data_IF_973414712482
#
_entry.id   IF_973414712482
#
_cell.length_a   1.000
_cell.length_b   1.000
_cell.length_c   1.000
_cell.angle_alpha   90.00
_cell.angle_beta   90.00
_cell.angle_gamma   90.00
#
_symmetry.space_group_name_H-M   'P 1'
#
loop_
_entity.id
_entity.type
_entity.pdbx_description
1 polymer ?
#
# COMPACT_ATOMS: atom_id res chain seq x y z
N UNK A 1 -18.82 -7.41 -9.96
CA UNK A 1 -17.41 -6.84 -10.42
C UNK A 1 -16.96 -6.83 -8.86
N UNK A 2 -17.58 -6.10 -8.29
CA UNK A 2 -17.39 -5.52 -6.53
C UNK A 2 -16.79 -6.81 -5.48
N UNK A 3 -17.75 -7.96 -5.81
CA UNK A 3 -17.15 -9.22 -4.91
C UNK A 3 -15.97 -9.94 -5.59
N UNK A 4 -14.99 -9.13 -6.44
CA UNK A 4 -14.12 -10.13 -6.95
C UNK A 4 -12.37 -9.07 -6.68
N UNK A 5 -13.05 -8.02 -6.39
CA UNK A 5 -11.55 -7.40 -5.62
C UNK A 5 -11.26 -8.15 -4.19
N UNK A 6 -10.68 -9.58 -4.58
CA UNK A 6 -9.80 -10.13 -3.82
C UNK A 6 -8.66 -10.16 -4.47
N UNK A 7 -7.79 -9.06 -3.36
CA UNK A 7 -6.52 -8.97 -3.74
C UNK A 7 -5.82 -10.31 -2.95
N UNK A 8 -5.90 -10.93 -3.63
CA UNK A 8 -4.74 -12.64 -2.99
C UNK A 8 -3.31 -11.86 -3.04
N UNK A 9 -2.86 -11.23 -2.00
CA UNK A 9 -1.96 -10.97 -1.42
C UNK A 9 -0.70 -12.18 -1.03
N UNK A 10 -0.02 -12.75 -1.71
CA UNK A 10 0.60 -13.92 -1.49
C UNK A 10 1.78 -13.08 -0.68
N UNK A 11 1.60 -12.72 0.61
CA UNK A 11 2.57 -12.19 1.70
C UNK A 11 3.58 -13.61 1.88
N UNK A 12 4.81 -13.82 1.57
CA UNK A 12 5.97 -14.84 2.04
C UNK A 12 7.18 -14.16 2.90
N UNK A 13 6.85 -13.84 3.85
CA UNK A 13 7.93 -13.07 4.28
C UNK A 13 9.07 -13.75 4.88
N UNK A 14 9.27 -14.87 5.21
CA UNK A 14 10.31 -15.77 5.40
C UNK A 14 11.36 -15.23 4.93
N UNK A 15 11.60 -14.63 3.64
CA UNK A 15 13.03 -14.03 3.25
C UNK A 15 13.64 -12.85 4.40
N UNK A 16 12.80 -12.37 4.74
CA UNK A 16 13.27 -11.09 5.21
C UNK A 16 14.17 -11.16 6.71
N UNK A 17 13.23 -11.73 7.33
CA UNK A 17 14.08 -12.83 8.61
C UNK A 17 15.08 -14.01 8.41
N UNK A 18 15.05 -14.63 7.17
CA UNK A 18 15.73 -15.64 7.07
C UNK A 18 17.74 -15.09 6.21
N UNK A 19 17.35 -13.41 5.59
CA UNK A 19 18.35 -13.59 5.04
C UNK A 19 19.62 -12.45 5.91
N UNK A 20 20.03 -13.75 6.92
CA UNK A 20 21.51 -13.01 7.42
C UNK A 20 22.09 -14.26 6.71
N UNK A 21 22.56 -13.98 5.72
CA UNK A 21 23.70 -14.65 4.74
C UNK A 21 25.22 -14.40 5.56
N UNK A 22 25.29 -14.85 6.40
CA UNK A 22 26.77 -15.26 7.04
C UNK A 22 27.86 -15.09 6.08
N UNK A 23 27.53 -13.86 5.69
CA UNK A 23 29.34 -13.66 4.93
C UNK A 23 30.56 -13.60 5.15
N UNK A 24 31.04 -14.74 5.90
CA UNK A 24 31.86 -15.11 5.73
C UNK A 24 32.63 -16.60 6.09
N UNK A 25 33.06 -17.57 5.19
CA UNK A 25 34.13 -18.84 5.89
C UNK A 25 34.81 -18.66 6.70
N UNK A 26 34.37 -19.15 7.78
CA UNK A 26 35.64 -19.49 8.71
C UNK A 26 36.83 -19.88 8.47
N UNK A 27 38.17 -19.05 8.30
CA UNK A 27 39.18 -19.44 8.61
C UNK A 27 39.52 -20.46 9.37
N UNK A 28 40.42 -21.52 8.69
CA UNK A 28 40.30 -22.76 9.60
C UNK A 28 41.48 -22.45 10.80
N UNK A 29 40.73 -22.67 12.00
CA UNK A 29 41.69 -22.22 13.36
C UNK A 29 40.40 -22.74 14.50
N UNK A 30 38.41 -21.75 14.07
CA UNK A 30 37.63 -21.16 15.26
C UNK A 30 37.20 -22.63 15.91
N UNK A 31 37.03 -22.63 16.81
CA UNK A 31 36.65 -23.75 18.02
C UNK A 31 34.72 -23.28 18.18
N UNK A 32 34.10 -24.18 18.58
CA UNK A 32 32.69 -24.13 19.39
C UNK A 32 31.57 -23.29 19.18
N UNK A 33 30.36 -23.74 18.89
CA UNK A 33 29.44 -22.70 19.08
C UNK A 33 29.44 -21.84 20.19
N UNK A 34 29.25 -20.87 20.18
CA UNK A 34 29.71 -19.68 21.56
C UNK A 34 28.45 -18.93 21.60
N UNK A 35 28.43 -17.19 22.05
CA UNK A 35 27.78 -16.39 22.24
C UNK A 35 26.97 -16.23 21.22
N UNK A 36 27.41 -16.95 20.00
CA UNK A 36 26.07 -16.83 19.05
C UNK A 36 24.48 -17.36 19.04
N UNK A 37 24.04 -17.90 20.27
CA UNK A 37 22.42 -17.90 20.21
C UNK A 37 22.24 -16.50 21.57
N UNK A 38 23.11 -16.15 21.55
CA UNK A 38 22.77 -14.42 22.40
C UNK A 38 22.25 -13.35 21.99
N UNK A 39 21.77 -13.60 20.70
CA UNK A 39 21.28 -11.98 19.68
C UNK A 39 20.80 -12.13 18.49
N UNK A 40 19.93 -13.33 18.28
CA UNK A 40 19.11 -13.36 17.30
C UNK A 40 18.61 -12.17 17.47
N UNK A 41 18.74 -11.30 16.90
CA UNK A 41 17.81 -9.80 16.21
C UNK A 41 16.80 -10.08 15.62
N UNK A 42 15.49 -10.25 15.97
CA UNK A 42 14.46 -10.31 15.49
C UNK A 42 13.35 -9.05 14.80
N UNK A 43 13.29 -7.61 15.53
CA UNK A 43 12.62 -7.14 15.13
C UNK A 43 13.40 -5.85 14.25
N UNK A 44 13.52 -6.44 12.79
CA UNK A 44 14.14 -5.34 12.17
C UNK A 44 13.37 -5.84 10.42
N UNK A 45 11.96 -5.51 10.56
CA UNK A 45 10.80 -5.85 9.49
C UNK A 45 10.86 -4.65 9.01
N UNK A 46 10.53 -4.32 7.28
CA UNK A 46 10.46 -3.45 6.84
C UNK A 46 9.77 -2.03 7.44
N UNK A 47 10.08 -1.16 6.60
CA UNK A 47 9.01 -0.24 6.85
C UNK A 47 8.67 0.53 5.54
N UNK A 48 7.33 0.95 5.10
CA UNK A 48 6.38 1.46 4.29
C UNK A 48 6.90 3.30 4.06
N UNK A 49 7.40 3.84 3.67
CA UNK A 49 7.24 5.45 3.41
C UNK A 49 6.35 5.65 3.06
N UNK A 50 4.82 4.65 2.62
CA UNK A 50 3.75 5.87 2.38
C UNK A 50 2.84 5.74 3.63
N UNK A 51 3.51 5.29 4.30
CA UNK A 51 3.40 5.37 6.03
C UNK A 51 3.30 6.79 6.20
N UNK A 52 4.96 7.77 6.19
CA UNK A 52 5.16 8.92 6.18
C UNK A 52 4.30 10.24 5.14
N UNK A 53 4.15 9.48 4.29
CA UNK A 53 3.72 10.27 2.85
C UNK A 53 2.82 9.64 2.26
N UNK A 54 1.53 9.77 2.95
CA UNK A 54 0.42 8.80 2.14
C UNK A 54 -0.06 9.83 1.03
N UNK A 55 -0.52 9.32 -0.04
CA UNK A 55 -0.73 10.36 -1.47
C UNK A 55 -2.30 10.45 -1.10
N UNK A 56 -2.19 12.09 -1.09
CA UNK A 56 -3.55 12.64 -1.05
C UNK A 56 -4.42 12.47 -2.16
N UNK A 57 -5.92 11.87 -1.82
CA UNK A 57 -6.94 11.48 -2.81
C UNK A 57 -7.74 12.11 -2.60
N UNK A 58 -8.70 12.93 -3.57
CA UNK A 58 -9.80 13.66 -3.71
C UNK A 58 -10.53 12.43 -4.30
N UNK A 59 -11.53 11.44 -3.30
CA UNK A 59 -12.22 10.28 -3.64
C UNK A 59 -13.72 11.20 -4.83
N UNK A 60 -13.79 10.65 -5.65
CA UNK A 60 -14.83 11.04 -6.68
C UNK A 60 -16.26 10.96 -6.00
N UNK A 61 -17.13 12.08 -6.29
CA UNK A 61 -18.53 12.51 -5.94
C UNK A 61 -19.44 12.27 -6.87
N UNK A 62 -20.57 11.60 -6.36
CA UNK A 62 -21.04 11.07 -5.08
C UNK A 62 -20.23 10.21 -4.55
N UNK A 63 -20.04 9.38 -3.26
CA UNK A 63 -19.28 8.29 -2.86
C UNK A 63 -20.03 6.93 -3.68
N UNK A 64 -19.49 5.69 -3.73
CA UNK A 64 -20.17 5.15 -4.24
C UNK A 64 -19.50 3.56 -3.52
N UNK A 65 -19.98 2.29 -3.19
CA UNK A 65 -19.56 1.35 -2.77
C UNK A 65 -18.13 0.89 -3.37
N UNK A 66 -17.94 1.05 -4.64
CA UNK A 66 -16.45 0.97 -5.18
C UNK A 66 -15.32 2.42 -5.15
N UNK A 67 -15.91 3.17 -4.65
CA UNK A 67 -15.25 4.03 -4.10
C UNK A 67 -14.53 4.20 -2.89
N UNK A 68 -15.20 3.85 -2.51
CA UNK A 68 -15.30 3.57 -0.47
C UNK A 68 -14.05 2.31 -0.42
N UNK A 69 -14.50 1.28 -0.85
CA UNK A 69 -13.50 0.32 -0.91
C UNK A 69 -12.23 0.19 -1.49
N UNK A 70 -11.97 0.99 -2.86
CA UNK A 70 -11.06 1.62 -3.12
C UNK A 70 -10.23 2.53 -2.16
N UNK A 71 -10.73 3.55 -1.69
CA UNK A 71 -10.09 4.51 -0.54
C UNK A 71 -9.31 3.61 0.97
N UNK A 72 -10.46 2.46 0.92
CA UNK A 72 -10.33 1.66 2.01
C UNK A 72 -8.93 1.19 2.04
N UNK A 73 -8.81 0.14 0.53
CA UNK A 73 -7.68 -0.46 0.21
C UNK A 73 -6.67 0.68 0.00
N UNK A 74 -6.63 1.95 -0.18
CA UNK A 74 -5.11 2.90 -0.13
C UNK A 74 -4.58 2.76 0.91
N UNK A 75 -5.33 3.12 1.90
CA UNK A 75 -4.83 3.08 3.23
C UNK A 75 -4.10 2.11 3.98
N UNK A 76 -4.56 1.01 3.43
CA UNK A 76 -3.77 -0.38 3.48
C UNK A 76 -2.60 -0.06 4.36
N UNK A 77 -1.31 0.49 3.90
CA UNK A 77 0.25 0.82 4.43
C UNK A 77 0.00 1.30 6.02
N UNK A 78 -1.18 2.47 5.84
CA UNK A 78 -0.97 3.46 7.21
C UNK A 78 -1.74 2.42 8.28
N UNK A 79 -3.07 1.50 7.65
CA UNK A 79 -3.74 0.76 8.92
C UNK A 79 -2.94 0.05 9.29
N UNK A 80 -2.10 -1.29 8.53
CA UNK A 80 -1.39 -2.39 9.05
C UNK A 80 0.02 -1.60 9.65
N UNK A 81 0.46 -0.01 9.42
CA UNK A 81 1.51 0.11 10.10
C UNK A 81 1.10 0.25 11.60
N UNK A 82 -0.34 0.81 11.83
CA UNK A 82 -0.77 1.06 13.50
C UNK A 82 -0.43 -0.57 13.98
N UNK A 83 -0.19 -1.83 13.33
CA UNK A 83 -0.47 -2.87 13.70
C UNK A 83 0.72 -3.57 13.78
N UNK A 84 1.63 -3.19 13.61
CA UNK A 84 3.50 -3.09 13.95
C UNK A 84 3.53 -3.35 15.29
N UNK A 85 3.05 -2.22 15.99
CA UNK A 85 3.27 -2.14 17.91
C UNK A 85 2.72 -3.10 18.23
N UNK A 86 2.79 -3.73 19.56
CA UNK A 86 2.56 -4.46 19.61
C UNK A 86 1.47 -4.35 21.13
N UNK A 87 1.64 -3.18 21.34
CA UNK A 87 0.54 -1.93 21.91
C UNK A 87 -1.04 -2.39 21.50
N UNK A 88 -0.62 -1.83 19.91
CA UNK A 88 -2.30 -1.95 19.05
C UNK A 88 -3.07 -2.96 19.25
N UNK A 89 -2.67 -4.45 19.11
CA UNK A 89 -2.94 -5.52 19.03
C UNK A 89 -3.07 -6.88 20.40
N UNK A 90 -3.52 -7.27 21.02
CA UNK A 90 -3.58 -8.50 21.56
C UNK A 90 -2.45 -9.63 21.44
N UNK A 91 -2.08 -10.79 22.39
CA UNK A 91 -1.51 -11.60 21.96
C UNK A 91 -1.26 -12.53 20.73
N UNK A 92 -2.37 -12.80 20.59
CA UNK A 92 -2.51 -13.37 19.41
C UNK A 92 -1.85 -13.42 17.96
N UNK A 93 -1.16 -14.28 17.58
CA UNK A 93 -0.56 -14.15 16.31
C UNK A 93 -1.29 -13.71 15.18
N UNK A 94 -2.21 -13.62 15.14
CA UNK A 94 -3.12 -12.76 14.33
C UNK A 94 -4.43 -11.60 14.76
N UNK A 95 -4.03 -10.34 13.62
CA UNK A 95 -5.17 -9.39 14.25
C UNK A 95 -6.21 -9.57 12.98
N UNK A 96 -7.06 -9.56 13.08
CA UNK A 96 -8.25 -8.79 12.55
C UNK A 96 -9.25 -7.88 12.41
N UNK A 97 -8.76 -6.83 11.68
CA UNK A 97 -9.98 -5.45 11.40
C UNK A 97 -10.89 -5.40 10.34
N UNK A 98 -12.20 -5.07 10.69
CA UNK A 98 -12.90 -5.19 9.85
C UNK A 98 -13.57 -3.35 10.38
N UNK A 99 -13.22 -3.26 8.86
CA UNK A 99 -14.02 -1.20 9.02
C UNK A 99 -14.92 -1.13 8.54
N UNK A 100 -15.97 -1.27 8.71
CA UNK A 100 -17.28 -0.38 8.02
C UNK A 100 -17.52 0.77 7.78
N UNK A 101 -17.70 1.73 6.53
CA UNK A 101 -17.91 3.14 6.14
C UNK A 101 -18.76 3.18 5.74
N UNK A 102 -19.63 4.34 6.27
CA UNK A 102 -21.22 4.53 6.08
C UNK A 102 -20.77 6.08 5.96
N UNK A 103 -21.42 7.02 4.59
CA UNK A 103 -21.43 7.68 3.87
C UNK A 103 -23.38 8.14 3.51
N UNK A 104 -23.20 9.56 4.43
CA UNK A 104 -24.75 10.31 4.13
C UNK A 104 -24.44 11.75 3.80
N UNK A 105 -25.57 12.78 4.39
CA UNK A 105 -25.63 14.10 4.08
C UNK A 105 -24.42 14.46 4.97
N UNK A 106 -24.50 14.11 5.95
CA UNK A 106 -23.10 14.74 7.12
C UNK A 106 -21.93 14.35 6.92
N UNK A 107 -21.57 13.48 5.71
CA UNK A 107 -20.27 13.04 5.30
C UNK A 107 -19.64 11.47 5.28
N UNK A 108 -18.61 11.02 5.45
CA UNK A 108 -18.30 9.47 5.92
C UNK A 108 -18.49 9.52 7.39
N UNK A 109 -18.58 8.36 7.66
CA UNK A 109 -18.46 7.96 9.33
C UNK A 109 -17.84 6.27 9.25
N UNK A 110 -16.70 6.05 9.88
CA UNK A 110 -16.08 4.93 10.03
C UNK A 110 -16.92 3.68 11.47
N UNK A 111 -16.98 2.32 11.21
CA UNK A 111 -16.88 1.93 12.63
C UNK A 111 -16.28 0.87 12.44
N UNK A 112 -15.12 0.65 13.16
CA UNK A 112 -13.90 -0.09 13.32
C UNK A 112 -14.46 -0.86 14.27
N UNK A 113 -14.25 -2.45 13.58
CA UNK A 113 -14.12 -4.36 14.55
C UNK A 113 -13.55 -4.75 14.82
N UNK A 114 -12.86 -5.75 15.15
CA UNK A 114 -12.06 -6.52 15.21
C UNK A 114 -11.59 -7.30 16.32
N UNK A 115 -10.59 -8.83 15.88
CA UNK A 115 -10.38 -9.57 17.27
C UNK A 115 -8.84 -9.41 17.46
N UNK A 116 -8.31 -9.31 18.38
CA UNK A 116 -7.32 -8.88 18.91
C UNK A 116 -6.31 -7.83 18.96
N UNK A 117 -7.61 -6.56 18.61
CA UNK A 117 -7.50 -5.22 18.63
C UNK A 117 -7.37 -4.58 19.76
N UNK A 118 -6.65 -3.80 20.61
CA UNK A 118 -6.30 -3.01 21.92
C UNK A 118 -7.55 -1.31 21.46
N UNK A 119 -7.70 -1.07 22.07
CA UNK A 119 -8.31 -0.04 22.04
C UNK A 119 -7.12 1.07 21.49
N UNK A 120 -5.98 1.28 22.04
CA UNK A 120 -4.75 1.96 21.01
C UNK A 120 -4.70 1.95 19.55
N UNK A 121 -5.14 0.56 19.35
CA UNK A 121 -5.07 0.27 17.58
C UNK A 121 -6.20 0.80 17.65
N UNK A 122 -7.42 1.15 17.51
CA UNK A 122 -8.65 0.92 17.31
C UNK A 122 -8.36 2.31 16.67
N UNK A 123 -8.10 3.18 18.08
CA UNK A 123 -7.52 4.95 17.69
C UNK A 123 -6.52 5.40 16.92
N UNK A 124 -5.74 4.02 16.18
CA UNK A 124 -4.19 4.57 15.43
C UNK A 124 -5.16 4.48 14.48
N UNK A 125 -5.66 3.11 14.00
CA UNK A 125 -6.89 2.94 12.44
C UNK A 125 -7.73 4.13 12.42
N UNK A 126 -8.69 4.91 13.44
CA UNK A 126 -9.54 5.72 13.22
C UNK A 126 -9.01 7.05 12.62
N UNK A 127 -7.77 7.55 13.12
CA UNK A 127 -7.27 8.82 12.76
C UNK A 127 -6.17 8.46 11.72
N UNK A 128 -6.47 7.50 10.64
CA UNK A 128 -5.64 6.71 9.68
C UNK A 128 -7.16 7.31 8.58
N UNK A 129 -8.52 6.85 8.96
CA UNK A 129 -9.49 6.84 8.29
C UNK A 129 -9.62 8.22 8.50
N UNK A 130 -9.89 8.55 9.34
CA UNK A 130 -10.68 10.21 9.29
C UNK A 130 -9.88 11.22 8.82
N UNK A 131 -8.41 10.73 8.55
CA UNK A 131 -7.37 11.58 8.02
C UNK A 131 -7.32 11.49 6.60
N UNK A 132 -7.57 10.23 5.61
CA UNK A 132 -7.33 9.80 4.52
C UNK A 132 -8.52 9.34 3.89
N UNK A 133 -9.71 9.25 4.34
CA UNK A 133 -10.80 8.44 3.99
C UNK A 133 -11.85 8.99 3.84
N UNK A 134 -11.95 10.20 3.04
CA UNK A 134 -12.93 11.45 3.35
C UNK A 134 -13.66 11.68 2.29
N UNK A 135 -14.66 10.88 2.14
CA UNK A 135 -15.98 11.12 1.10
C UNK A 135 -16.59 12.18 1.18
N UNK A 136 -16.87 13.33 -0.02
CA UNK A 136 -17.67 14.55 0.25
C UNK A 136 -19.42 13.68 0.36
N UNK A 137 -19.60 14.76 1.42
CA UNK A 137 -21.07 14.39 1.88
C UNK A 137 -22.14 13.96 0.48
N UNK A 138 -23.14 13.15 0.78
CA UNK A 138 -24.15 12.78 -0.41
C UNK A 138 -25.31 13.92 0.07
N UNK A 139 -26.24 14.04 -1.14
CA UNK A 139 -27.40 14.93 -1.71
C UNK A 139 -28.20 14.66 0.26
N UNK A 140 -28.47 15.88 0.53
CA UNK A 140 -29.57 15.41 1.49
C UNK A 140 -30.71 14.34 1.38
N UNK A 141 -31.27 14.01 0.45
CA UNK A 141 -32.21 12.99 0.46
C UNK A 141 -31.87 11.77 -0.26
N UNK A 142 -30.26 11.67 -0.48
CA UNK A 142 -29.78 10.47 -1.05
C UNK A 142 -29.56 8.99 0.31
N UNK A 143 -30.08 8.10 -0.18
CA UNK A 143 -29.89 7.14 0.19
C UNK A 143 -28.25 6.87 0.60
N UNK A 144 -27.84 6.32 2.41
CA UNK A 144 -27.10 6.31 2.77
C UNK A 144 -25.97 4.81 1.94
N UNK A 145 -24.91 5.37 1.76
CA UNK A 145 -23.85 4.25 0.77
C UNK A 145 -22.64 4.04 1.99
N UNK A 146 -22.70 2.11 1.86
CA UNK A 146 -22.17 1.51 2.88
C UNK A 146 -21.25 0.68 2.23
N UNK A 147 -19.89 0.46 2.62
CA UNK A 147 -18.75 -0.55 2.30
C UNK A 147 -18.14 -0.66 3.61
N UNK A 148 -17.72 -2.29 3.45
CA UNK A 148 -17.27 -2.98 4.18
C UNK A 148 -15.63 -3.44 3.88
N UNK A 149 -14.46 -3.38 4.33
CA UNK A 149 -13.42 -3.94 4.31
C UNK A 149 -12.28 -4.36 5.57
N UNK A 150 -11.63 -5.74 5.27
CA UNK A 150 -11.33 -6.29 6.23
C UNK A 150 -9.67 -5.80 5.90
N UNK A 151 -9.03 -5.95 7.20
CA UNK A 151 -7.39 -5.73 7.18
C UNK A 151 -7.17 -6.64 8.42
N UNK A 152 -6.19 -8.25 7.62
CA UNK A 152 -5.50 -8.90 8.46
C UNK A 152 -4.43 -8.76 8.47
N UNK A 153 -3.46 -8.67 9.72
CA UNK A 153 -2.31 -8.56 10.17
C UNK A 153 -1.82 -9.96 10.97
N UNK A 154 -1.29 -10.55 10.46
CA UNK A 154 -0.56 -12.32 11.04
C UNK A 154 1.07 -11.69 11.44
N UNK A 155 1.66 -11.64 12.39
CA UNK A 155 2.74 -11.71 13.14
C UNK A 155 3.81 -12.34 12.19
N UNK A 156 3.94 -13.20 11.60
CA UNK A 156 4.39 -14.11 10.47
C UNK A 156 4.58 -13.52 8.90
N UNK A 157 3.70 -13.14 8.82
CA UNK A 157 3.76 -12.85 7.50
C UNK A 157 3.40 -11.22 6.91
N UNK A 158 3.31 -10.58 7.91
CA UNK A 158 3.56 -9.20 8.22
C UNK A 158 4.46 -8.23 8.92
N UNK A 159 4.91 -7.36 8.96
CA UNK A 159 5.86 -6.14 9.45
C UNK A 159 5.04 -6.62 10.79
N UNK A 160 5.67 -6.61 12.22
CA UNK A 160 5.65 -6.92 13.17
C UNK A 160 7.03 -6.33 14.27
N UNK A 161 6.71 -5.91 15.33
CA UNK A 161 7.34 -5.86 16.74
C UNK A 161 7.04 -6.64 17.84
N UNK A 162 7.63 -7.50 18.15
CA UNK A 162 7.93 -8.44 19.33
C UNK A 162 8.56 -8.00 20.61
N UNK A 163 8.31 -7.37 21.45
CA UNK A 163 9.45 -6.73 22.87
C UNK A 163 9.46 -7.72 23.65
N UNK A 164 10.32 -8.19 24.49
CA UNK A 164 10.79 -9.14 25.47
C UNK A 164 11.25 -9.93 25.24
N UNK A 165 12.48 -10.17 23.99
CA UNK A 165 13.03 -11.43 23.59
C UNK A 165 14.45 -10.99 23.99
N UNK A 166 15.12 -10.16 23.91
CA UNK A 166 16.30 -9.67 24.77
C UNK A 166 16.62 -8.22 24.29
N UNK A 167 17.68 -7.77 25.28
CA UNK A 167 18.16 -6.45 24.95
C UNK A 167 18.38 -5.54 23.42
N UNK A 168 19.03 -6.85 22.77
CA UNK A 168 19.10 -6.42 20.93
C UNK A 168 17.83 -6.35 20.10
N UNK A 169 17.05 -6.99 20.57
CA UNK A 169 16.14 -7.25 19.71
C UNK A 169 15.44 -5.70 19.83
N UNK A 170 14.91 -5.65 21.30
CA UNK A 170 13.90 -4.99 21.89
C UNK A 170 14.71 -3.56 21.44
N UNK A 171 15.58 -3.03 21.67
CA UNK A 171 16.12 -1.80 20.99
C UNK A 171 15.96 -1.49 19.19
N UNK A 172 16.10 -2.88 18.64
CA UNK A 172 15.39 -3.00 17.29
C UNK A 172 14.20 -2.79 16.92
N UNK A 173 13.35 -3.00 17.64
CA UNK A 173 12.20 -2.85 17.91
C UNK A 173 11.82 -1.30 18.09
N UNK A 174 12.51 -1.25 19.70
CA UNK A 174 12.60 0.71 19.26
C UNK A 174 12.55 1.69 18.17
N UNK A 175 13.92 1.44 17.57
CA UNK A 175 14.47 1.59 16.34
C UNK A 175 13.01 1.53 15.40
N UNK A 176 12.82 0.27 15.10
CA UNK A 176 11.87 0.29 14.39
C UNK A 176 9.91 1.21 14.56
N UNK A 177 9.78 0.90 15.67
CA UNK A 177 8.38 1.68 15.98
C UNK A 177 8.56 2.88 15.67
N UNK A 178 9.96 4.11 16.57
CA UNK A 178 10.18 5.29 16.07
C UNK A 178 10.65 6.27 14.38
N UNK A 179 10.73 4.78 13.63
CA UNK A 179 11.12 5.29 12.22
C UNK A 179 9.76 6.02 11.47
N UNK A 180 8.68 6.28 12.37
CA UNK A 180 7.46 6.73 11.87
C UNK A 180 7.52 8.18 12.01
N UNK A 181 8.04 8.53 13.34
CA UNK A 181 8.37 9.66 14.08
C UNK A 181 9.48 10.43 12.99
N UNK A 182 10.28 9.87 12.01
CA UNK A 182 11.06 10.25 11.47
C UNK A 182 11.43 10.63 9.97
N UNK A 183 9.90 10.75 9.78
CA UNK A 183 9.39 11.13 8.42
C UNK A 183 10.34 12.37 7.79
N UNK A 184 11.03 13.30 8.13
CA UNK A 184 11.84 14.44 7.98
C UNK A 184 13.00 13.82 7.34
N UNK A 185 13.34 12.83 7.50
CA UNK A 185 14.91 11.86 7.12
C UNK A 185 14.73 11.15 5.42
N UNK A 186 12.94 11.38 5.48
CA UNK A 186 13.07 10.17 4.37
C UNK A 186 12.44 11.17 2.50
N UNK A 187 11.88 12.40 3.29
CA UNK A 187 12.01 13.82 2.22
C UNK A 187 12.47 13.72 0.94
N UNK A 188 13.62 13.24 0.40
CA UNK A 188 13.94 12.47 -0.45
C UNK A 188 13.51 11.48 -1.45
N UNK A 189 12.32 10.23 -0.69
CA UNK A 189 11.98 9.51 -1.36
C UNK A 189 10.71 9.33 -1.11
N UNK A 190 9.93 10.62 -1.34
CA UNK A 190 8.58 10.62 -1.57
C UNK A 190 7.90 9.44 -2.54
N UNK A 191 8.82 9.96 -3.87
CA UNK A 191 8.50 9.20 -5.09
C UNK A 191 9.12 7.84 -5.02
N UNK A 192 10.01 7.43 -4.43
CA UNK A 192 11.00 6.65 -5.06
C UNK A 192 10.97 5.41 -3.35
N UNK A 193 12.44 4.47 -4.01
CA UNK A 193 12.23 3.37 -2.95
C UNK A 193 14.29 3.79 -2.01
N UNK A 194 13.81 4.11 -0.99
CA UNK A 194 15.06 3.81 -0.34
C UNK A 194 16.05 3.15 -0.45
N UNK A 195 17.59 2.90 -0.88
CA UNK A 195 18.56 1.79 -0.79
C UNK A 195 18.16 1.46 0.74
N UNK A 196 18.70 0.06 0.65
CA UNK A 196 18.94 -1.02 2.15
C UNK A 196 20.13 -0.10 2.39
N UNK A 197 19.95 0.25 4.23
CA UNK A 197 21.06 0.59 4.60
C UNK A 197 21.51 -0.50 5.57
N UNK A 198 22.76 -0.45 5.72
CA UNK A 198 23.31 -1.61 6.89
C UNK A 198 24.08 -0.61 8.11
N UNK A 199 23.77 -1.12 9.29
CA UNK A 199 24.53 -0.11 10.11
C UNK A 199 25.05 -1.07 11.59
N UNK A 200 26.09 -0.72 12.17
CA UNK A 200 26.72 -1.10 13.89
C UNK A 200 25.94 -0.54 14.66
N UNK A 201 25.76 -1.07 15.41
CA UNK A 201 24.96 0.10 16.68
C UNK A 201 26.08 -0.88 17.70
N UNK A 202 26.54 -0.07 18.93
CA UNK A 202 27.13 -0.17 19.98
C UNK A 202 26.66 0.46 21.15
N UNK A 203 26.25 -0.41 22.11
CA UNK A 203 25.77 0.23 23.41
C UNK A 203 26.45 -0.38 24.58
N UNK A 204 27.22 0.93 25.12
CA UNK A 204 27.99 0.43 26.55
C UNK A 204 27.01 -0.18 27.68
N UNK A 205 27.60 -1.03 28.33
CA UNK A 205 26.58 -1.09 29.75
C UNK A 205 26.59 0.02 30.73
N UNK A 206 24.96 0.43 30.88
CA UNK A 206 24.74 1.44 31.57
C UNK A 206 24.46 3.13 31.01
N UNK A 207 24.90 2.68 29.34
CA UNK A 207 24.88 3.99 28.85
C UNK A 207 23.71 4.18 28.12
N UNK A 208 22.50 5.24 28.83
CA UNK A 208 21.10 5.52 28.51
C UNK A 208 20.64 5.95 26.92
N UNK A 209 21.98 5.68 26.06
CA UNK A 209 21.80 5.40 24.72
C UNK A 209 22.56 4.99 23.78
N UNK A 210 22.83 4.31 22.89
CA UNK A 210 23.67 4.17 21.98
C UNK A 210 24.80 5.30 22.05
N UNK A 211 25.82 4.11 22.16
CA UNK A 211 27.38 4.50 22.34
C UNK A 211 28.33 5.06 21.21
N UNK A 212 27.95 4.21 20.33
CA UNK A 212 28.38 4.20 18.86
C UNK A 212 27.09 3.79 17.41
N UNK A 213 26.92 4.28 16.38
CA UNK A 213 25.92 3.89 15.69
C UNK A 213 27.42 4.64 14.46
N UNK A 214 27.21 3.62 13.44
CA UNK A 214 28.35 3.40 12.40
C UNK A 214 27.22 3.01 10.98
N UNK A 215 27.21 3.65 10.26
CA UNK A 215 26.75 3.50 8.74
C UNK A 215 27.58 2.87 7.78
N UNK A 216 27.21 2.12 6.74
CA UNK A 216 28.33 1.22 6.18
C UNK A 216 27.81 2.44 4.66
N UNK A 217 28.57 2.63 3.87
CA UNK A 217 28.23 3.49 2.40
C UNK A 217 27.25 2.63 1.70
N UNK A 218 26.48 3.77 1.36
CA UNK A 218 24.92 3.59 0.86
C UNK A 218 25.33 3.19 -0.83
N UNK A 219 26.30 3.61 -1.13
CA UNK A 219 26.60 3.40 -2.61
C UNK A 219 25.93 4.69 -3.58
N UNK A 220 25.20 5.52 -3.22
CA UNK A 220 24.39 6.69 -3.14
C UNK A 220 24.53 7.90 -2.41
N UNK A 221 24.73 9.16 -3.15
CA UNK A 221 24.90 10.55 -2.21
C UNK A 221 23.78 10.48 -1.03
N UNK A 222 21.96 10.26 -2.34
CA UNK A 222 20.88 10.39 -1.22
C UNK A 222 20.83 9.54 -0.31
N UNK A 223 21.15 8.08 -0.42
CA UNK A 223 21.43 7.28 0.43
C UNK A 223 22.22 7.18 1.70
N UNK A 224 23.39 8.45 1.61
CA UNK A 224 24.33 8.95 2.33
C UNK A 224 24.13 9.62 3.34
N UNK A 225 22.72 10.18 2.88
CA UNK A 225 22.25 11.52 3.54
C UNK A 225 21.13 10.80 4.46
N UNK A 226 20.35 9.92 3.82
CA UNK A 226 19.50 9.55 4.87
C UNK A 226 20.01 8.32 5.75
N UNK A 227 21.12 7.69 5.56
CA UNK A 227 22.31 7.46 6.14
C UNK A 227 22.66 7.99 7.58
N UNK A 228 22.82 9.83 7.63
CA UNK A 228 22.99 10.66 8.55
C UNK A 228 22.61 11.23 9.14
N UNK A 229 21.35 11.44 8.65
CA UNK A 229 19.90 11.47 9.15
C UNK A 229 19.56 10.71 10.39
N UNK A 230 19.44 9.50 10.09
CA UNK A 230 19.07 8.50 10.67
C UNK A 230 20.59 7.68 11.61
N UNK A 231 21.12 7.90 11.87
CA UNK A 231 22.40 7.91 12.69
C UNK A 231 22.05 8.76 13.75
N UNK A 232 21.57 10.02 13.37
CA UNK A 232 21.50 10.95 14.86
C UNK A 232 20.00 10.75 15.26
N UNK A 233 19.39 9.97 14.77
CA UNK A 233 18.08 9.53 15.42
C UNK A 233 18.16 8.17 16.11
N UNK A 234 18.80 7.33 15.97
CA UNK A 234 19.12 6.16 16.19
C UNK A 234 20.67 6.44 17.63
N UNK A 235 20.92 7.14 17.20
CA UNK A 235 22.26 7.68 18.64
C UNK A 235 21.45 8.21 19.79
N UNK A 236 20.29 9.19 19.61
CA UNK A 236 19.33 9.59 20.04
C UNK A 236 18.21 8.88 21.25
N UNK A 237 18.20 7.34 20.26
CA UNK A 237 17.33 6.49 21.06
C UNK A 237 17.72 6.01 22.29
N UNK A 238 16.54 6.19 23.45
CA UNK A 238 16.53 5.35 24.82
C UNK A 238 17.07 3.54 24.60
N UNK A 239 17.79 3.69 25.42
CA UNK A 239 18.83 2.02 25.47
C UNK A 239 18.85 1.79 26.88
N UNK A 240 18.13 0.98 27.26
CA UNK A 240 18.10 -0.31 28.02
C UNK A 240 18.78 -1.46 28.36
N UNK A 241 19.95 -1.04 28.49
CA UNK A 241 21.16 -2.77 29.12
C UNK A 241 21.55 -2.66 29.96
N UNK A 242 21.83 -4.33 30.60
CA UNK A 242 22.41 -4.58 31.39
C UNK A 242 24.16 -5.24 31.23
N UNK A 243 24.32 -5.07 30.06
CA UNK A 243 25.21 -5.94 29.14
C UNK A 243 25.92 -4.70 28.08
N UNK A 244 26.92 -5.14 27.80
CA UNK A 244 27.68 -4.71 26.56
C UNK A 244 27.07 -5.19 25.13
N UNK A 245 26.41 -4.38 24.16
CA UNK A 245 25.57 -4.67 23.18
C UNK A 245 26.37 -4.40 21.94
N UNK A 246 26.54 -5.26 21.31
CA UNK A 246 27.35 -4.90 19.65
C UNK A 246 26.64 -5.61 18.85
N UNK A 247 25.88 -5.24 17.30
CA UNK A 247 24.91 -5.44 16.52
C UNK A 247 25.07 -5.02 15.49
N UNK A 248 24.25 -5.76 14.37
CA UNK A 248 24.07 -5.09 13.32
C UNK A 248 22.91 -4.86 12.90
N UNK A 249 22.39 -3.30 12.52
CA UNK A 249 20.83 -3.13 12.01
C UNK A 249 20.85 -3.00 10.58
N UNK A 250 19.62 -3.79 9.69
CA UNK A 250 19.63 -3.70 8.64
C UNK A 250 18.23 -2.42 8.53
N UNK A 251 18.43 -1.49 7.57
CA UNK A 251 16.92 -0.65 7.55
C UNK A 251 16.87 -1.12 6.14
N UNK A 252 15.37 -1.74 6.25
CA UNK A 252 14.93 -1.76 4.52
C UNK A 252 13.50 -1.38 4.83
N UNK A 253 13.43 -0.25 3.50
CA UNK A 253 12.34 0.49 3.46
C UNK A 253 11.79 0.17 1.98
N UNK A 254 10.07 0.64 1.94
CA UNK A 254 9.41 0.12 0.87
C UNK A 254 8.86 1.56 0.29
N UNK A 255 8.39 1.63 -0.54
CA UNK A 255 7.55 2.48 -0.68
C UNK A 255 6.06 1.79 -1.40
N UNK A 256 5.15 1.89 -1.13
CA UNK A 256 3.71 1.44 -1.46
C UNK A 256 3.37 2.14 -3.01
N UNK A 257 3.50 3.36 -2.54
CA UNK A 257 3.23 4.57 -4.27
C UNK A 257 4.46 4.88 -4.73
N UNK A 258 5.65 4.21 -4.59
CA UNK A 258 6.62 4.36 -5.82
C UNK A 258 6.14 4.02 -7.11
N UNK A 259 6.49 3.99 -8.18
CA UNK A 259 6.36 3.68 -9.07
C UNK A 259 7.34 2.22 -9.48
N UNK A 260 6.92 1.40 -9.95
CA UNK A 260 7.52 0.14 -10.51
C UNK A 260 9.24 -0.21 -10.72
N UNK A 261 9.08 0.41 -11.58
CA UNK A 261 10.39 0.53 -11.75
C UNK A 261 11.95 0.75 -10.97
N UNK A 262 11.14 1.66 -9.73
CA UNK A 262 12.00 2.39 -8.42
C UNK A 262 12.29 0.87 -7.30
N UNK A 263 11.46 -0.34 -7.73
CA UNK A 263 11.95 -1.49 -7.13
C UNK A 263 13.58 -2.42 -7.06
N UNK A 264 13.81 -1.65 -8.69
CA UNK A 264 14.95 -2.45 -9.45
C UNK A 264 16.38 -2.25 -8.53
N UNK A 265 16.33 -1.55 -7.61
CA UNK A 265 17.52 -1.41 -6.53
C UNK A 265 17.83 -2.31 -5.59
N UNK A 266 16.21 -3.00 -5.33
CA UNK A 266 16.38 -3.91 -3.99
C UNK A 266 16.52 -5.23 -4.61
N UNK A 267 17.15 -6.07 -3.58
CA UNK A 267 17.56 -7.47 -3.83
C UNK A 267 16.41 -8.31 -4.39
N UNK A 268 16.05 -9.38 -5.35
CA UNK A 268 15.16 -10.07 -5.93
C UNK A 268 13.97 -10.21 -4.83
N UNK A 269 14.01 -10.78 -3.95
CA UNK A 269 13.17 -11.02 -2.93
C UNK A 269 12.60 -9.85 -2.32
N UNK A 270 13.19 -8.98 -2.18
CA UNK A 270 12.54 -7.87 -1.55
C UNK A 270 11.71 -6.94 -2.81
N UNK A 271 12.66 -7.16 -3.84
CA UNK A 271 11.45 -6.51 -5.39
C UNK A 271 10.15 -6.97 -5.04
N UNK A 272 9.85 -8.58 -4.92
CA UNK A 272 8.32 -9.30 -4.76
C UNK A 272 7.69 -8.70 -4.14
N UNK A 273 8.48 -8.34 -2.61
CA UNK A 273 6.96 -7.39 -1.42
C UNK A 273 6.95 -6.27 -1.97
N UNK A 274 8.48 -5.66 -2.69
CA UNK A 274 7.62 -4.03 -3.21
C UNK A 274 6.36 -3.90 -4.19
N UNK A 275 6.13 -5.13 -5.16
CA UNK A 275 5.52 -5.05 -6.17
C UNK A 275 4.23 -5.76 -5.88
N UNK A 276 4.41 -6.13 -4.30
CA UNK A 276 2.73 -6.54 -3.92
C UNK A 276 2.38 -5.44 -3.41
N UNK A 277 2.94 -4.63 -2.67
CA UNK A 277 2.53 -3.77 -2.07
C UNK A 277 2.39 -2.36 -3.14
N UNK A 278 2.95 -2.42 -4.34
CA UNK A 278 2.52 -1.43 -5.29
C UNK A 278 0.97 -1.89 -6.12
N UNK A 279 0.88 -3.01 -6.31
CA UNK A 279 -0.38 -4.38 -6.63
C UNK A 279 -1.34 -3.55 -6.23
N UNK A 280 -1.11 -3.73 -4.35
CA UNK A 280 -2.48 -3.11 -3.74
C UNK A 280 -2.75 -1.23 -4.10
N UNK A 281 -1.71 -0.54 -4.19
CA UNK A 281 -2.55 0.57 -4.82
C UNK A 281 -2.51 0.83 -5.96
N UNK A 282 -2.47 0.13 -7.25
CA UNK A 282 -2.99 -0.13 -8.05
C UNK A 282 -3.84 -0.45 -8.06
N UNK A 283 -4.80 -1.71 -7.58
CA UNK A 283 -6.02 -2.11 -7.34
C UNK A 283 -6.92 -1.01 -6.53
N UNK A 284 -6.20 -0.28 -5.65
CA UNK A 284 -7.48 0.67 -4.96
C UNK A 284 -7.67 2.17 -6.18
N UNK A 285 -6.41 2.32 -7.04
CA UNK A 285 -6.81 3.35 -8.32
C UNK A 285 -7.85 2.72 -9.02
N UNK A 286 -7.53 1.00 -9.52
CA UNK A 286 -8.47 0.54 -10.27
C UNK A 286 -9.99 0.61 -9.71
N UNK A 287 -10.14 0.55 -8.68
CA UNK A 287 -11.68 0.49 -7.88
C UNK A 287 -11.86 2.14 -7.74
N UNK A 288 -11.32 3.08 -7.07
CA UNK A 288 -11.92 4.18 -7.38
C UNK A 288 -12.04 4.91 -8.74
N UNK A 289 -11.22 4.56 -9.78
CA UNK A 289 -11.69 4.43 -11.23
C UNK A 289 -13.22 3.93 -11.85
N UNK A 290 -13.23 3.03 -11.28
CA UNK A 290 -14.71 2.37 -11.64
C UNK A 290 -15.37 2.58 -10.70
N UNK A 291 -15.45 3.35 -9.83
CA UNK A 291 -16.29 4.12 -9.21
C UNK A 291 -16.80 5.48 -9.63
N UNK A 292 -15.94 6.40 -10.14
CA UNK A 292 -15.90 7.56 -10.75
C UNK A 292 -16.48 7.49 -12.28
N UNK A 293 -16.25 6.12 -12.46
CA UNK A 293 -17.14 5.90 -14.38
C UNK A 293 -18.77 5.33 -13.99
N UNK A 294 -18.87 4.55 -12.68
CA UNK A 294 -20.03 4.14 -12.04
C UNK A 294 -20.83 5.65 -12.24
N UNK A 295 -20.66 6.49 -11.48
CA UNK A 295 -21.12 7.89 -11.88
C UNK A 295 -21.36 8.61 -12.53
N UNK A 296 -20.61 8.72 -13.45
CA UNK A 296 -20.77 9.26 -14.91
C UNK A 296 -21.77 8.93 -15.87
N UNK A 297 -21.54 7.26 -15.63
CA UNK A 297 -22.56 6.77 -16.52
C UNK A 297 -23.86 6.97 -16.07
N UNK A 298 -24.05 6.67 -14.87
CA UNK A 298 -25.59 7.01 -13.93
C UNK A 298 -26.41 8.55 -14.61
N UNK A 299 -25.13 9.56 -14.34
CA UNK A 299 -25.90 10.69 -14.75
C UNK A 299 -25.81 11.06 -16.49
N UNK A 300 -24.94 10.33 -16.86
CA UNK A 300 -25.19 10.59 -18.64
C UNK A 300 -26.81 9.57 -18.97
N UNK A 301 -26.50 8.63 -18.37
CA UNK A 301 -28.19 7.47 -18.56
C UNK A 301 -29.32 8.47 -17.94
N UNK A 302 -29.30 9.05 -17.07
CA UNK A 302 -30.45 10.38 -16.64
C UNK A 302 -30.50 11.22 -17.79
N UNK A 303 -29.74 11.82 -18.16
CA UNK A 303 -29.93 13.03 -19.69
C UNK A 303 -30.90 11.88 -20.77
N UNK A 304 -30.16 10.88 -20.87
CA UNK A 304 -30.27 10.02 -22.35
C UNK A 304 -31.55 9.88 -21.95
N UNK A 305 -32.50 9.41 -20.99
CA UNK A 305 -33.87 9.17 -20.60
C UNK A 305 -34.56 10.04 -20.38
N UNK A 306 -34.51 11.19 -20.33
CA UNK A 306 -35.09 12.54 -20.29
C UNK A 306 -35.26 12.91 -21.37
N UNK A 307 -34.08 13.36 -22.58
CA UNK A 307 -34.29 13.15 -23.76
C UNK A 307 -34.79 12.58 -25.01
N UNK A 308 -34.76 10.78 -24.24
CA UNK A 308 -35.28 10.36 -25.46
C UNK A 308 -36.66 10.22 -24.79
N UNK A 309 -37.53 10.42 -23.89
CA UNK A 309 -38.99 11.12 -23.18
C UNK A 309 -39.60 12.72 -24.37
N UNK A 310 -38.37 13.45 -23.96
CA UNK A 310 -38.93 14.87 -24.00
C UNK A 310 -38.82 15.24 -25.41
N UNK A 311 -37.38 14.67 -26.15
CA UNK A 311 -37.16 14.92 -27.59
C UNK A 311 -36.62 16.45 -27.85
N UNK A 312 -36.35 16.89 -26.32
CA UNK A 312 -35.56 18.27 -26.11
C UNK A 312 -34.28 18.24 -26.74
N UNK A 313 -34.37 19.45 -27.86
CA UNK A 313 -32.83 19.09 -28.26
C UNK A 313 -32.03 20.47 -28.00
N UNK A 314 -32.64 21.09 -26.70
CA UNK A 314 -31.92 22.11 -25.55
C UNK A 314 -31.35 21.07 -24.83
N UNK A 315 -31.24 19.72 -24.63
CA UNK A 315 -30.77 18.80 -23.46
C UNK A 315 -29.32 18.05 -24.26
N UNK A 316 -29.35 18.83 -25.76
CA UNK A 316 -28.21 17.96 -26.60
C UNK A 316 -26.81 18.58 -26.48
N UNK A 317 -26.71 20.13 -25.48
CA UNK A 317 -25.46 20.26 -24.92
C UNK A 317 -25.09 19.12 -23.76
N UNK A 318 -25.85 19.16 -22.63
CA UNK A 318 -25.84 18.40 -21.25
C UNK A 318 -25.64 16.84 -21.91
N UNK A 319 -26.04 16.53 -22.77
CA UNK A 319 -25.98 14.89 -23.59
C UNK A 319 -24.32 14.90 -23.61
N UNK A 320 -24.18 16.13 -24.67
CA UNK A 320 -22.37 16.31 -24.76
C UNK A 320 -21.79 16.22 -23.78
N UNK A 321 -21.59 17.04 -22.82
CA UNK A 321 -21.14 17.14 -21.66
C UNK A 321 -21.09 15.82 -20.92
N UNK A 322 -22.32 15.66 -20.86
CA UNK A 322 -22.15 14.36 -19.45
C UNK A 322 -21.79 13.01 -20.18
N UNK A 323 -21.59 12.61 -21.99
CA UNK A 323 -21.25 12.04 -22.31
C UNK A 323 -19.68 12.11 -22.29
N UNK A 324 -19.15 13.21 -22.51
CA UNK A 324 -17.18 13.28 -22.31
C UNK A 324 -17.28 12.90 -21.22
N UNK A 325 -17.90 13.23 -19.83
CA UNK A 325 -17.68 12.73 -18.59
C UNK A 325 -17.55 11.41 -18.58
N UNK A 326 -18.22 10.61 -19.04
CA UNK A 326 -18.56 9.74 -19.23
C UNK A 326 -16.79 8.71 -19.81
N UNK A 327 -16.51 8.83 -20.87
CA UNK A 327 -15.53 8.61 -21.66
C UNK A 327 -14.20 9.08 -21.13
N UNK A 328 -14.22 10.37 -20.49
CA UNK A 328 -12.62 10.52 -19.49
C UNK A 328 -12.90 9.66 -18.46
N UNK A 329 -14.06 9.58 -17.80
CA UNK A 329 -13.77 8.78 -16.82
C UNK A 329 -13.91 7.26 -17.18
N UNK A 330 -14.48 6.25 -18.02
CA UNK A 330 -13.45 5.31 -18.64
C UNK A 330 -12.23 5.20 -18.87
N UNK A 331 -11.50 6.21 -19.73
CA UNK A 331 -10.16 6.27 -20.41
C UNK A 331 -9.43 6.37 -18.22
N UNK A 332 -9.93 6.92 -17.96
CA UNK A 332 -9.05 6.80 -16.22
C UNK A 332 -9.18 5.09 -15.82
N UNK A 333 -10.18 4.70 -15.53
CA UNK A 333 -10.37 3.49 -15.64
C UNK A 333 -9.42 2.20 -16.27
N UNK A 334 -9.46 2.56 -17.93
CA UNK A 334 -8.53 2.28 -18.48
C UNK A 334 -6.76 2.66 -18.54
N UNK A 335 -6.91 3.40 -17.73
CA UNK A 335 -5.46 3.83 -17.65
C UNK A 335 -4.87 2.98 -16.02
N UNK A 336 -5.84 2.91 -15.07
CA UNK A 336 -5.52 2.39 -13.83
C UNK A 336 -5.37 0.82 -14.09
N UNK A 337 -6.39 -0.05 -14.62
CA UNK A 337 -6.16 -1.39 -14.79
C UNK A 337 -4.63 -1.57 -15.95
N UNK A 338 -4.08 -0.49 -16.67
CA UNK A 338 -2.81 -0.88 -17.37
C UNK A 338 -2.04 -0.66 -16.70
N UNK A 339 -1.89 0.12 -15.64
CA UNK A 339 -1.01 0.48 -14.29
C UNK A 339 -1.19 -0.72 -13.70
N UNK A 340 -2.23 -1.41 -13.51
CA UNK A 340 -2.24 -2.73 -12.56
C UNK A 340 -2.03 -3.92 -13.09
N UNK A 341 -2.12 -3.74 -14.86
CA UNK A 341 -1.22 -4.78 -15.69
C UNK A 341 0.47 -4.90 -15.52
N UNK A 342 0.82 -3.68 -15.20
CA UNK A 342 2.19 -3.96 -15.64
C UNK A 342 2.76 -4.27 -14.72
N UNK A 343 2.25 -3.93 -13.40
CA UNK A 343 2.54 -4.37 -12.33
C UNK A 343 2.70 -5.76 -12.07
N UNK A 344 1.53 -6.46 -12.04
CA UNK A 344 1.33 -7.80 -12.38
C UNK A 344 2.25 -8.62 -13.60
N UNK A 345 2.43 -8.48 -14.56
CA UNK A 345 3.63 -8.48 -15.26
C UNK A 345 4.67 -8.79 -14.93
N UNK A 346 5.39 -7.47 -14.23
CA UNK A 346 6.61 -7.37 -13.91
C UNK A 346 7.30 -8.46 -12.05
N UNK A 347 5.81 -8.09 -11.59
CA UNK A 347 5.75 -9.29 -10.80
C UNK A 347 5.68 -11.02 -11.03
N UNK A 348 5.28 -11.24 -12.21
CA UNK A 348 5.07 -12.80 -12.67
C UNK A 348 6.57 -12.78 -13.40
N UNK A 349 6.97 -11.90 -14.28
CA UNK A 349 8.48 -11.94 -14.86
C UNK A 349 9.13 -12.39 -13.67
N UNK A 350 9.26 -11.58 -12.39
CA UNK A 350 10.13 -11.96 -11.18
C UNK A 350 9.91 -13.07 -10.21
N UNK A 351 8.99 -13.47 -10.37
CA UNK A 351 8.91 -14.95 -9.70
C UNK A 351 9.08 -15.96 -11.03
N UNK A 352 8.80 -15.53 -11.94
CA UNK A 352 9.80 -16.99 -12.85
C UNK A 352 11.21 -17.01 -12.65
N UNK A 353 11.72 -15.53 -12.39
CA UNK A 353 13.42 -15.79 -12.84
C UNK A 353 13.43 -16.15 -10.83
N UNK A 354 13.36 -15.95 -9.75
CA UNK A 354 13.04 -16.40 -8.53
C UNK A 354 12.57 -17.87 -8.49
N UNK A 355 11.58 -18.67 -9.20
CA UNK A 355 11.51 -19.95 -9.62
C UNK A 355 12.76 -20.59 -9.79
N UNK A 356 13.07 -19.98 -11.06
CA UNK A 356 14.49 -20.71 -11.84
C UNK A 356 15.58 -21.08 -10.19
N UNK A 357 15.85 -20.30 -9.49
CA UNK A 357 17.23 -20.41 -8.38
C UNK A 357 15.86 -21.28 -7.03
N UNK A 358 15.02 -20.94 -6.87
CA UNK A 358 14.31 -22.26 -5.91
C UNK A 358 12.89 -22.41 -6.25
N UNK A 359 12.26 -24.31 -6.43
CA UNK A 359 11.46 -24.69 -7.06
C UNK A 359 10.21 -24.23 -6.06
N UNK A 360 10.39 -23.56 -4.59
CA UNK A 360 9.50 -23.22 -3.81
C UNK A 360 8.47 -22.01 -4.42
N UNK A 361 8.71 -21.34 -5.59
CA UNK A 361 7.92 -19.75 -5.70
C UNK A 361 6.89 -20.84 -6.90
N UNK A 362 6.73 -21.59 -6.99
CA UNK A 362 5.74 -22.62 -8.01
C UNK A 362 4.45 -22.01 -7.80
N UNK A 363 3.92 -21.91 -6.46
CA UNK A 363 2.55 -21.96 -5.94
C UNK A 363 2.30 -20.20 -6.44
N UNK A 364 3.49 -19.40 -6.21
CA UNK A 364 3.40 -18.21 -5.73
C UNK A 364 3.55 -17.81 -7.82
N UNK A 365 3.96 -18.42 -8.36
CA UNK A 365 3.84 -18.36 -10.11
C UNK A 365 2.48 -18.44 -10.83
N UNK A 366 1.84 -19.41 -9.82
CA UNK A 366 0.39 -19.65 -10.30
C UNK A 366 -0.31 -18.58 -9.94
N UNK A 367 -0.54 -18.18 -8.45
CA UNK A 367 -1.26 -17.42 -8.17
C UNK A 367 -1.04 -15.66 -8.96
N UNK A 368 0.61 -15.14 -9.48
CA UNK A 368 0.84 -14.34 -10.36
C UNK A 368 -0.22 -14.84 -11.81
N UNK A 369 0.40 -15.80 -12.37
CA UNK A 369 -0.25 -15.78 -13.66
C UNK A 369 -2.03 -15.40 -13.46
N UNK A 370 -2.68 -16.21 -12.47
CA UNK A 370 -4.29 -16.13 -11.60
C UNK A 370 -4.88 -14.20 -11.91
N UNK A 371 -3.86 -13.81 -11.51
CA UNK A 371 -3.51 -12.13 -10.72
C UNK A 371 -3.43 -11.79 -12.06
N UNK A 372 -2.45 -12.21 -13.09
CA UNK A 372 -2.73 -11.02 -14.68
C UNK A 372 -3.52 -11.38 -15.27
N UNK A 373 -3.65 -12.86 -15.63
CA UNK A 373 -5.08 -13.08 -16.40
C UNK A 373 -6.19 -12.26 -15.98
N UNK A 374 -6.95 -12.15 -14.49
CA UNK A 374 -7.84 -11.25 -14.13
C UNK A 374 -7.78 -10.55 -14.22
N UNK A 375 -6.39 -9.41 -14.29
CA UNK A 375 -6.55 -7.95 -15.03
C UNK A 375 -6.44 -7.52 -16.28
N UNK A 376 -5.92 -8.85 -16.82
CA UNK A 376 -6.07 -8.59 -18.19
C UNK A 376 -7.70 -8.65 -18.91
N UNK A 377 -8.57 -9.42 -18.29
CA UNK A 377 -9.67 -9.77 -18.25
C UNK A 377 -10.51 -8.28 -17.77
N UNK A 378 -10.28 -7.84 -17.09
CA UNK A 378 -11.14 -6.62 -16.53
C UNK A 378 -10.13 -5.53 -17.30
N UNK A 379 -9.29 -5.33 -17.88
CA UNK A 379 -8.93 -4.17 -19.25
C UNK A 379 -9.95 -4.63 -20.23
N UNK A 380 -9.50 -5.59 -21.06
CA UNK A 380 -10.20 -6.34 -22.04
C UNK A 380 -11.86 -5.70 -22.04
N UNK A 381 -12.30 -5.68 -20.69
CA UNK A 381 -13.95 -5.45 -20.50
C UNK A 381 -13.31 -4.12 -20.40
N UNK A 382 -13.29 -3.27 -19.90
CA UNK A 382 -12.78 -1.97 -19.73
C UNK A 382 -12.91 -1.33 -21.03
N UNK A 383 -11.75 -1.49 -21.52
CA UNK A 383 -11.46 -0.95 -23.26
C UNK A 383 -12.91 -1.54 -23.94
N UNK A 384 -13.52 -2.18 -23.95
CA UNK A 384 -14.85 -2.81 -24.72
C UNK A 384 -15.67 -1.34 -24.55
N UNK A 385 -15.96 -0.85 -22.96
CA UNK A 385 -16.64 -0.23 -22.67
C UNK A 385 -16.44 1.03 -22.78
N UNK A 386 -14.82 1.57 -23.00
CA UNK A 386 -14.54 2.89 -23.36
C UNK A 386 -15.21 3.01 -24.63
N UNK A 387 -14.67 2.03 -25.64
CA UNK A 387 -15.06 2.20 -27.14
C UNK A 387 -17.16 2.00 -27.24
N UNK A 388 -17.63 1.65 -26.22
CA UNK A 388 -19.10 1.42 -26.60
C UNK A 388 -19.31 2.91 -26.07
N UNK A 389 -18.85 3.47 -24.63
CA UNK A 389 -19.24 4.65 -24.11
C UNK A 389 -18.68 5.62 -25.55
N UNK A 390 -17.76 5.96 -26.15
CA UNK A 390 -17.32 6.59 -26.97
C UNK A 390 -18.14 6.52 -28.78
N UNK A 391 -18.80 5.21 -29.15
CA UNK A 391 -19.85 5.45 -29.64
C UNK A 391 -21.33 5.67 -29.84
N UNK A 392 -21.24 5.64 -28.28
CA UNK A 392 -22.80 6.12 -27.75
C UNK A 392 -23.03 7.66 -27.30
N UNK A 393 -21.70 8.39 -27.61
CA UNK A 393 -21.87 9.92 -27.55
C UNK A 393 -22.35 10.40 -28.90
N UNK A 394 -23.32 11.78 -28.32
CA UNK A 394 -23.74 12.34 -29.77
C UNK A 394 -22.56 13.13 -30.54
N UNK A 395 -22.85 12.43 -32.20
CA UNK A 395 -22.41 13.12 -32.82
C UNK A 395 -23.00 14.40 -33.08
N UNK A 396 -22.31 16.08 -32.98
CA UNK A 396 -23.11 16.92 -33.66
C UNK A 396 -22.81 17.04 -34.76
N UNK A 397 -24.59 16.78 -35.44
CA UNK A 397 -24.68 17.44 -36.76
C UNK A 397 -25.43 18.54 -36.33
N UNK A 398 -25.32 19.67 -36.55
CA UNK A 398 -26.31 21.10 -36.60
C UNK A 398 -27.04 20.13 -38.28
N UNK A 399 -27.76 19.76 -38.45
CA UNK A 399 -28.71 19.66 -39.26
C UNK A 399 -29.91 20.89 -39.14
N UNK A 400 -29.21 21.85 -40.15
CA UNK A 400 -30.02 23.36 -40.47
C UNK A 400 -31.69 22.83 -40.34
N UNK A 401 -32.57 23.69 -39.73
CA UNK A 401 -33.72 22.81 -39.70
C UNK A 401 -34.45 23.36 -41.06
N UNK A 402 -34.79 22.40 -41.50
CA UNK A 402 -35.68 22.23 -43.04
C UNK A 402 -36.51 24.01 -43.37
N UNK A 403 -36.07 24.91 -44.27
CA UNK A 403 -36.84 26.11 -43.88
C UNK A 403 -38.09 25.64 -44.84
N UNK A 404 -39.09 25.97 -43.67
CA UNK A 404 -40.66 26.18 -44.14
C UNK A 404 -41.00 26.61 -45.40
N UNK A 405 -41.42 26.16 -46.32
CA UNK A 405 -41.61 26.42 -47.67
C UNK A 405 -43.06 27.55 -47.47
#
# INVERSE_FOLDING_TARGET
MLRRLAVASVLFTAACAGSQKTGDAPAEGQKQLTKEERLRITNQPPFDLAACFPREQTLPSPANEGVIVGALLSVRPNVLECLVDPGNRGPAASTKVTVKTTVNAQGGTHAITGENLTPAGTQCIQQVLDTHVKPAPLAADAKPVEATYAYDHATANNPSVTMGINEGSDFSGAVRLAEKSWCECFTGFKATTPPVLASDIHIMKGQPTPSEVTFKPSGSTEGDQLAACLKTKVAALPAKTTAELKFPFRFVFFNSQAPVETAASLPPELRFFQLELARTQAAAASAISFGARTNAAETYDAVVQKYSKTKDYKLFDELSAKCSALVESATAWVTALKTQETVDQTTLALVQELKTKEESWAPVETASQEALANTQKDLTAAQQRLAADQGACPKKSYNAAPKKK
#
